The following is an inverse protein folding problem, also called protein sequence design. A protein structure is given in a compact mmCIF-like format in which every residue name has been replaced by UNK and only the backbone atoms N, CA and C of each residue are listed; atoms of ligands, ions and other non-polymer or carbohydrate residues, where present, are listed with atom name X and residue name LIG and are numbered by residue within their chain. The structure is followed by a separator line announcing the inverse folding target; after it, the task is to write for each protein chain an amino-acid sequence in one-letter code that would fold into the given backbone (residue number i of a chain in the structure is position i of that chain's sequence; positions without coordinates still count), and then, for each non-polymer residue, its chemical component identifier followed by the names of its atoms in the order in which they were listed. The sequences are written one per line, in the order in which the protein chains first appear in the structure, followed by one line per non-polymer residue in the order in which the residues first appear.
data_IF_305079152226
#
_entry.id   IF_305079152226
#
_cell.length_a   1.000
_cell.length_b   1.000
_cell.length_c   1.000
_cell.angle_alpha   90.00
_cell.angle_beta   90.00
_cell.angle_gamma   90.00
#
_symmetry.space_group_name_H-M   'P 1'
#
loop_
_entity.id
_entity.type
_entity.pdbx_description
1 polymer ?
#
# COMPACT_ATOMS: atom_id res chain seq x y z
N UNK A 1 17.60 5.77 10.50
CA UNK A 1 16.34 5.20 11.88
C UNK A 1 16.10 4.01 11.01
N UNK A 2 15.85 3.38 12.20
CA UNK A 2 15.52 1.79 11.78
C UNK A 2 14.00 1.33 12.05
N UNK A 3 13.40 0.93 11.72
CA UNK A 3 11.67 0.50 12.00
C UNK A 3 11.45 -1.21 12.80
N UNK A 4 11.76 -1.01 13.93
CA UNK A 4 11.26 -2.31 14.76
C UNK A 4 10.11 -2.88 15.10
N UNK A 5 9.77 -3.82 15.17
CA UNK A 5 8.05 -4.59 15.60
C UNK A 5 8.31 -5.04 16.47
N UNK A 6 9.43 -4.70 17.56
CA UNK A 6 9.35 -6.08 18.77
C UNK A 6 8.46 -5.27 19.83
N UNK A 7 7.68 -5.77 20.70
CA UNK A 7 6.23 -5.84 22.15
C UNK A 7 7.30 -5.53 22.99
N UNK A 8 8.69 -5.57 23.57
CA UNK A 8 9.19 -4.89 24.94
C UNK A 8 9.10 -3.39 24.97
N UNK A 9 8.99 -2.67 23.94
CA UNK A 9 8.51 -1.25 24.26
C UNK A 9 7.54 -0.80 24.58
N UNK A 10 6.58 -1.97 24.50
CA UNK A 10 4.86 -1.39 25.02
C UNK A 10 4.85 -1.97 26.27
N UNK A 11 3.80 -1.34 27.05
CA UNK A 11 3.36 -1.68 28.29
C UNK A 11 2.71 -2.46 28.12
N UNK A 12 2.61 -3.46 29.27
CA UNK A 12 1.53 -4.88 29.69
C UNK A 12 0.09 -4.20 29.66
N UNK A 13 -0.90 -5.10 29.57
CA UNK A 13 -2.34 -4.94 29.60
C UNK A 13 -2.83 -3.67 30.34
N UNK A 14 -2.10 -4.52 32.07
CA UNK A 14 -2.31 -3.58 33.22
C UNK A 14 -1.58 -2.38 33.64
N UNK A 15 -1.29 -1.87 32.41
CA UNK A 15 0.06 -0.74 32.50
C UNK A 15 1.02 -0.76 33.02
N UNK A 16 1.81 -1.77 33.56
CA UNK A 16 3.12 -2.30 33.96
C UNK A 16 3.60 -1.78 32.65
N UNK A 17 5.10 -1.55 33.27
CA UNK A 17 6.26 -1.16 32.32
C UNK A 17 6.77 -2.82 32.14
N UNK A 18 7.18 -3.15 31.26
CA UNK A 18 8.27 -4.06 30.79
C UNK A 18 9.65 -3.72 30.43
N UNK A 19 10.77 -4.11 31.42
CA UNK A 19 11.65 -4.23 31.34
C UNK A 19 12.51 -5.15 29.66
N UNK A 20 13.20 -4.70 29.55
CA UNK A 20 13.74 -5.07 28.10
C UNK A 20 14.70 -6.17 28.64
N UNK A 21 14.62 -7.70 28.45
CA UNK A 21 15.86 -8.49 28.80
C UNK A 21 16.80 -8.95 27.53
N UNK A 22 16.40 -7.92 26.40
CA UNK A 22 16.78 -8.39 25.37
C UNK A 22 17.53 -7.09 24.45
N UNK A 23 18.62 -7.15 23.68
CA UNK A 23 18.73 -6.48 22.32
C UNK A 23 17.44 -6.75 20.98
N UNK A 24 17.62 -5.85 20.30
CA UNK A 24 17.06 -6.13 19.17
C UNK A 24 17.10 -7.14 18.10
N UNK A 25 16.49 -7.85 17.48
CA UNK A 25 16.92 -9.26 17.10
C UNK A 25 16.64 -8.78 15.43
N UNK A 26 17.18 -9.38 14.81
CA UNK A 26 16.61 -9.24 12.77
C UNK A 26 15.52 -9.66 12.65
N UNK A 27 15.19 -10.73 12.86
CA UNK A 27 13.58 -10.97 12.62
C UNK A 27 12.42 -9.72 13.19
N UNK A 28 12.68 -9.12 14.45
CA UNK A 28 11.81 -8.16 14.30
C UNK A 28 11.85 -6.70 13.25
N UNK A 29 12.95 -6.79 12.77
CA UNK A 29 13.76 -5.19 11.92
C UNK A 29 12.22 -5.16 10.84
N UNK A 30 11.55 -3.93 10.89
CA UNK A 30 10.76 -3.63 9.94
C UNK A 30 11.29 -2.52 8.66
N UNK A 31 10.32 -2.38 7.78
CA UNK A 31 11.22 -1.76 6.75
C UNK A 31 10.17 -0.14 6.36
N UNK A 32 10.78 1.06 6.43
CA UNK A 32 9.78 2.05 5.97
C UNK A 32 8.80 2.02 4.61
N UNK A 33 7.59 2.31 5.25
CA UNK A 33 6.52 2.62 4.19
C UNK A 33 7.03 2.62 2.96
N UNK A 34 6.84 2.42 1.65
CA UNK A 34 6.73 2.52 0.14
C UNK A 34 5.31 3.46 -0.43
N UNK A 35 5.43 4.85 -0.30
CA UNK A 35 4.30 5.65 -0.52
C UNK A 35 4.39 5.75 -2.00
N UNK A 36 3.47 4.93 -2.47
CA UNK A 36 2.75 5.01 -4.16
C UNK A 36 2.89 6.41 -4.55
N UNK A 37 3.66 7.43 -5.68
CA UNK A 37 2.66 8.38 -6.17
C UNK A 37 2.49 7.65 -7.54
N UNK A 38 1.68 8.78 -8.24
CA UNK A 38 1.51 8.96 -9.45
C UNK A 38 2.74 9.26 -10.31
N UNK A 39 3.02 8.76 -11.01
CA UNK A 39 4.17 9.18 -12.21
C UNK A 39 4.89 7.95 -12.61
N UNK A 40 6.24 8.28 -13.65
CA UNK A 40 6.77 7.03 -14.38
C UNK A 40 6.91 5.96 -13.48
N UNK A 41 6.81 4.55 -14.07
CA UNK A 41 7.36 3.73 -13.60
C UNK A 41 8.48 3.78 -13.06
N UNK A 42 8.48 3.19 -11.55
CA UNK A 42 9.90 3.01 -10.67
C UNK A 42 9.53 2.12 -9.46
N UNK A 43 10.10 0.59 -9.82
CA UNK A 43 9.98 -0.43 -8.88
C UNK A 43 11.01 -0.58 -7.88
N UNK A 44 10.94 -0.99 -6.93
CA UNK A 44 11.93 -1.48 -6.27
C UNK A 44 11.98 -2.96 -5.61
N UNK A 45 13.26 -3.75 -6.02
CA UNK A 45 12.90 -5.38 -5.31
C UNK A 45 13.34 -5.37 -4.40
N UNK A 46 12.93 -5.73 -2.88
CA UNK A 46 13.28 -5.84 -1.58
C UNK A 46 13.32 -7.17 -1.29
N UNK A 47 14.67 -7.70 -0.73
CA UNK A 47 14.88 -9.22 -0.36
C UNK A 47 14.22 -8.71 1.23
N UNK A 48 13.34 -9.67 1.35
CA UNK A 48 13.32 -10.41 2.82
C UNK A 48 13.91 -11.69 3.21
N UNK A 49 13.00 -12.21 4.44
CA UNK A 49 13.61 -13.15 5.27
C UNK A 49 13.59 -14.75 4.45
N UNK A 50 14.57 -15.88 4.33
CA UNK A 50 14.19 -16.89 3.41
C UNK A 50 14.39 -16.18 2.43
N UNK A 51 14.89 -15.49 1.63
CA UNK A 51 15.28 -14.91 0.28
C UNK A 51 14.01 -14.78 -0.93
N UNK A 52 12.81 -14.63 0.04
CA UNK A 52 12.13 -14.09 -0.77
C UNK A 52 11.88 -12.27 -1.17
N UNK A 53 11.56 -12.27 -2.41
CA UNK A 53 11.53 -10.87 -3.07
C UNK A 53 10.08 -10.40 -2.91
N UNK A 54 9.66 -9.24 -2.40
CA UNK A 54 8.66 -8.33 -2.48
C UNK A 54 8.75 -7.15 -3.78
N UNK A 55 8.37 -6.95 -4.37
CA UNK A 55 8.34 -5.71 -5.25
C UNK A 55 7.73 -4.55 -5.16
N UNK A 56 8.27 -3.24 -4.83
CA UNK A 56 7.61 -1.62 -3.87
C UNK A 56 7.41 -1.33 -5.36
N UNK A 57 6.00 -0.79 -5.26
CA UNK A 57 5.96 0.15 -6.60
C UNK A 57 6.41 1.48 -5.58
N UNK A 58 7.04 2.45 -6.25
CA UNK A 58 7.37 3.59 -5.97
C UNK A 58 6.54 4.55 -6.52
N UNK A 59 6.61 4.89 -8.02
CA UNK A 59 5.64 5.28 -8.75
C UNK A 59 4.97 4.41 -9.73
N UNK A 60 3.09 4.88 -10.34
CA UNK A 60 3.27 3.90 -11.49
C UNK A 60 2.05 4.74 -12.37
N UNK A 61 1.94 4.62 -13.15
CA UNK A 61 0.32 5.67 -13.67
C UNK A 61 -0.58 5.16 -14.40
N UNK A 62 -0.30 3.43 -14.74
CA UNK A 62 -1.20 2.85 -15.27
C UNK A 62 -1.50 1.41 -13.77
N UNK A 63 -3.05 0.92 -14.09
CA UNK A 63 -3.65 0.50 -12.89
C UNK A 63 -4.73 -0.59 -13.80
N UNK A 64 -4.81 -2.25 -13.37
CA UNK A 64 -5.38 -3.30 -13.86
C UNK A 64 -7.12 -2.74 -13.35
N UNK A 65 -7.85 -2.49 -13.76
CA UNK A 65 -9.03 -2.62 -13.56
C UNK A 65 -10.09 -3.57 -13.68
N UNK A 66 -10.24 -4.17 -13.03
CA UNK A 66 -11.38 -5.29 -12.91
C UNK A 66 -12.68 -4.71 -13.20
N UNK A 67 -13.89 -4.56 -13.95
CA UNK A 67 -15.10 -5.05 -13.54
C UNK A 67 -15.85 -5.87 -13.03
N UNK A 68 -16.60 -5.89 -11.92
CA UNK A 68 -17.54 -7.10 -11.44
C UNK A 68 -18.31 -7.74 -12.33
N UNK A 69 -19.58 -6.42 -12.70
CA UNK A 69 -20.32 -7.12 -13.22
C UNK A 69 -19.95 -7.75 -14.90
N UNK A 70 -19.10 -7.32 -16.05
CA UNK A 70 -18.55 -7.91 -17.02
C UNK A 70 -17.56 -8.58 -16.97
N UNK A 71 -17.14 -8.97 -15.60
CA UNK A 71 -15.76 -9.89 -15.79
C UNK A 71 -14.29 -9.23 -16.43
N UNK A 72 -14.56 -8.46 -17.55
CA UNK A 72 -13.13 -7.86 -17.80
C UNK A 72 -12.55 -7.06 -16.78
N UNK A 73 -11.16 -7.04 -17.48
CA UNK A 73 -10.06 -6.68 -16.39
C UNK A 73 -9.40 -5.84 -17.83
N UNK A 74 -9.50 -4.16 -17.51
CA UNK A 74 -8.52 -3.58 -18.65
C UNK A 74 -6.92 -3.16 -18.15
N UNK A 75 -5.86 -2.44 -19.12
CA UNK A 75 -5.09 -1.69 -17.95
C UNK A 75 -5.40 -0.09 -19.01
N UNK A 76 -5.67 0.37 -17.91
CA UNK A 76 -6.10 2.14 -17.79
C UNK A 76 -4.98 2.83 -16.98
N UNK A 77 -5.12 4.05 -17.72
CA UNK A 77 -4.35 5.41 -17.01
C UNK A 77 -5.04 5.97 -16.04
N UNK A 78 -4.21 6.10 -14.95
CA UNK A 78 -4.84 6.45 -13.69
C UNK A 78 -4.60 8.02 -13.32
N UNK A 79 -5.67 8.85 -14.04
CA UNK A 79 -5.77 10.12 -13.82
C UNK A 79 -5.36 11.02 -12.67
N UNK A 80 -5.84 10.83 -11.32
CA UNK A 80 -5.75 11.42 -10.03
C UNK A 80 -6.59 10.61 -8.48
N UNK A 81 -5.79 10.29 -7.64
CA UNK A 81 -6.62 9.80 -6.79
C UNK A 81 -7.61 10.75 -6.29
N UNK A 82 -8.95 10.30 -5.86
CA UNK A 82 -10.08 11.36 -5.34
C UNK A 82 -9.84 11.00 -3.52
N UNK A 83 -9.79 9.94 -3.36
CA UNK A 83 -10.31 9.90 -1.99
C UNK A 83 -9.05 8.63 -0.71
N UNK A 84 -8.42 8.50 0.33
CA UNK A 84 -7.92 7.88 0.50
C UNK A 84 -8.48 7.57 2.30
N UNK A 85 -9.22 6.45 1.97
CA UNK A 85 -9.86 6.63 3.68
C UNK A 85 -8.99 6.47 4.97
N UNK A 86 -7.90 6.61 4.40
CA UNK A 86 -6.75 6.14 5.56
C UNK A 86 -6.35 7.84 6.54
N UNK A 87 -5.96 8.33 5.05
CA UNK A 87 -5.74 9.53 6.00
C UNK A 87 -5.89 10.66 4.54
N UNK A 88 -6.05 12.16 4.63
CA UNK A 88 -6.73 13.25 3.99
C UNK A 88 -5.09 13.71 3.49
N UNK A 89 -4.26 13.61 4.16
CA UNK A 89 -2.86 13.93 3.79
C UNK A 89 -2.77 13.01 2.17
N UNK A 90 -2.47 11.52 2.25
CA UNK A 90 -2.64 11.18 1.44
C UNK A 90 -3.12 11.47 -0.18
N UNK A 91 -4.27 11.92 0.18
CA UNK A 91 -5.21 12.51 -0.96
C UNK A 91 -4.69 13.47 -1.54
N UNK A 92 -3.89 14.34 -0.58
CA UNK A 92 -3.37 15.68 -1.34
C UNK A 92 -1.64 15.37 -2.03
N UNK A 93 -1.34 14.39 -1.54
CA UNK A 93 -0.23 14.04 -1.95
C UNK A 93 -0.21 13.00 -3.17
N UNK A 94 -0.94 12.35 -3.60
CA UNK A 94 -1.75 11.50 -4.19
C UNK A 94 -0.78 10.31 -3.84
N UNK A 95 -0.86 9.90 -2.61
CA UNK A 95 -0.58 8.59 -2.38
C UNK A 95 -1.84 7.19 -2.17
N UNK A 96 -0.71 6.30 -3.41
CA UNK A 96 -2.42 5.57 -3.87
C UNK A 96 -1.51 4.08 -2.43
N UNK A 97 -2.76 3.69 -1.86
CA UNK A 97 -2.56 2.58 -0.50
C UNK A 97 -4.19 1.78 -1.34
N UNK A 98 -3.88 0.40 -0.23
CA UNK A 98 -4.93 -0.26 -0.61
C UNK A 98 -6.28 0.35 0.11
N UNK A 99 -7.34 0.77 -0.76
CA UNK A 99 -8.14 0.78 -0.76
C UNK A 99 -8.66 2.53 -1.33
N UNK A 100 -7.70 3.10 -1.66
CA UNK A 100 -7.70 4.36 -2.05
C UNK A 100 -8.89 4.40 -3.44
N UNK A 101 -9.21 5.17 -3.53
CA UNK A 101 -10.23 5.42 -5.10
C UNK A 101 -10.02 6.21 -5.67
N UNK A 102 -9.78 5.71 -6.74
CA UNK A 102 -9.01 6.48 -8.01
C UNK A 102 -9.82 6.53 -9.34
N UNK A 103 -9.55 7.89 -9.91
CA UNK A 103 -10.08 8.35 -11.05
C UNK A 103 -9.36 7.54 -12.05
N UNK A 104 -10.04 7.21 -12.99
CA UNK A 104 -9.47 6.45 -14.38
C UNK A 104 -10.13 7.02 -15.60
N UNK A 105 -9.66 6.72 -16.78
CA UNK A 105 -10.78 6.93 -18.40
C UNK A 105 -12.32 5.79 -18.09
N UNK A 106 -12.18 4.72 -17.25
CA UNK A 106 -13.36 4.16 -17.39
C UNK A 106 -14.62 4.16 -16.48
N UNK A 107 -13.95 4.91 -15.18
CA UNK A 107 -14.92 5.38 -13.95
C UNK A 107 -13.65 5.63 -13.03
N UNK A 108 -14.79 5.81 -11.80
CA UNK A 108 -13.94 5.36 -10.21
C UNK A 108 -13.47 4.01 -9.91
N UNK A 109 -12.83 3.81 -9.35
CA UNK A 109 -12.09 2.67 -9.14
C UNK A 109 -11.64 2.62 -7.81
N UNK A 110 -11.83 1.26 -6.93
CA UNK A 110 -11.03 1.02 -5.66
C UNK A 110 -10.00 0.10 -6.03
N UNK A 111 -8.70 0.80 -5.16
CA UNK A 111 -7.53 -0.02 -5.40
C UNK A 111 -7.53 -1.22 -4.23
N UNK A 112 -7.32 -2.20 -4.48
CA UNK A 112 -7.74 -3.76 -3.70
C UNK A 112 -6.09 -4.10 -3.46
N UNK A 113 -5.29 -3.61 -4.17
CA UNK A 113 -3.79 -4.75 -4.57
C UNK A 113 -3.27 -3.45 -2.90
N UNK A 114 -1.53 -4.47 -2.80
CA UNK A 114 -0.87 -3.28 -1.98
C UNK A 114 0.18 -3.12 -2.81
N UNK A 115 0.58 -1.94 -3.14
CA UNK A 115 1.29 -1.37 -3.82
C UNK A 115 2.68 -1.77 -3.91
N UNK A 116 3.23 -1.14 -2.68
CA UNK A 116 4.17 -1.59 -1.55
C UNK A 116 4.50 -2.97 -1.31
N UNK A 117 3.71 -3.89 -2.07
CA UNK A 117 4.09 -5.24 -1.67
C UNK A 117 4.19 -6.52 -2.75
N UNK A 118 2.89 -6.05 -3.71
CA UNK A 118 2.79 -6.49 -5.33
C UNK A 118 2.77 -6.22 -6.03
N UNK A 119 3.73 -4.89 -5.83
CA UNK A 119 4.85 -4.73 -7.16
C UNK A 119 3.62 -4.02 -8.80
N UNK A 120 2.40 -4.05 -8.42
CA UNK A 120 1.43 -3.53 -9.34
C UNK A 120 -0.51 -2.94 -8.57
N UNK A 121 -0.44 -2.03 -9.09
CA UNK A 121 -1.69 -1.59 -9.10
C UNK A 121 -3.07 -2.23 -9.40
N UNK A 122 -3.49 -2.98 -8.85
CA UNK A 122 -5.00 -3.67 -9.35
C UNK A 122 -6.11 -3.14 -8.50
N UNK A 123 -7.49 -2.38 -9.20
CA UNK A 123 -8.18 -1.77 -8.60
C UNK A 123 -9.81 -2.47 -9.43
N UNK A 124 -10.67 -2.45 -8.88
CA UNK A 124 -12.26 -2.81 -9.01
C UNK A 124 -12.84 -1.56 -9.46
N UNK A 125 -13.89 -1.61 -10.58
CA UNK A 125 -14.30 -0.60 -11.15
C UNK A 125 -16.07 -0.24 -9.68
N UNK A 126 -15.96 1.06 -9.14
CA UNK A 126 -17.07 1.15 -7.96
C UNK A 126 -18.33 1.35 -9.18
N UNK A 127 -19.41 0.73 -8.49
CA UNK A 127 -21.38 1.05 -9.04
C UNK A 127 -21.31 2.43 -9.12
N UNK A 128 -21.60 2.84 -10.12
CA UNK A 128 -22.39 4.30 -10.48
C UNK A 128 -23.77 3.93 -9.51
N UNK A 129 -23.70 4.72 -8.26
CA UNK A 129 -24.64 4.66 -7.22
C UNK A 129 -25.17 5.77 -7.97
N UNK A 130 -26.95 5.54 -8.63
CA UNK A 130 -27.25 6.46 -8.89
C UNK A 130 -28.22 7.35 -7.84
#
# INVERSE_FOLDING_TARGET
MSVWHGGSHKKKLTGGRKRAYRKKRKFERGAFPAETILGERRMKKSRRQGGNVKIRVLSERQANISNPTTGKTENTEIIRVVNNPVNIDYDRRGVITKGTIIETKLGLARVVSRPGQHGLINAVLLPKEQ
#
